data_IF_751927678724
#
_entry.id   IF_751927678724
#
_cell.length_a   1.000
_cell.length_b   1.000
_cell.length_c   1.000
_cell.angle_alpha   90.00
_cell.angle_beta   90.00
_cell.angle_gamma   90.00
#
_symmetry.space_group_name_H-M   'P 1'
#
loop_
_entity.id
_entity.type
_entity.pdbx_description
1 polymer ?
#
# COMPACT_ATOMS: atom_id res chain seq x y z
N UNK A 1 -4.99 6.55 9.80
CA UNK A 1 -3.71 6.95 9.17
C UNK A 1 -2.70 7.86 9.97
N UNK A 2 -3.25 8.43 11.26
CA UNK A 2 -2.55 9.25 11.93
C UNK A 2 -1.22 8.49 12.79
N UNK A 3 -1.71 7.60 13.06
CA UNK A 3 -0.39 6.56 13.69
C UNK A 3 0.81 6.58 13.13
N UNK A 4 0.80 5.81 11.24
CA UNK A 4 1.20 5.57 10.51
C UNK A 4 1.73 6.58 10.06
N UNK A 5 1.73 7.71 10.31
CA UNK A 5 2.16 9.11 9.38
C UNK A 5 3.27 9.51 10.77
N UNK A 6 2.37 9.64 12.01
CA UNK A 6 3.04 10.19 12.67
C UNK A 6 4.69 9.74 13.56
N UNK A 7 4.21 8.49 13.53
CA UNK A 7 4.66 7.73 14.03
C UNK A 7 6.37 6.65 12.71
N UNK A 8 6.36 7.47 11.90
CA UNK A 8 6.65 6.99 10.96
C UNK A 8 6.88 5.79 10.25
N UNK A 9 6.07 4.89 10.45
CA UNK A 9 5.57 3.41 10.35
C UNK A 9 5.70 3.21 8.69
N UNK A 10 6.58 3.69 7.95
CA UNK A 10 6.88 3.82 6.33
C UNK A 10 6.14 2.27 5.71
N UNK A 11 6.96 1.43 5.98
CA UNK A 11 6.65 -0.32 5.57
C UNK A 11 4.91 -0.45 6.60
N UNK A 12 4.15 -1.26 5.54
CA UNK A 12 3.44 -2.19 5.94
C UNK A 12 3.66 -3.29 5.25
N UNK A 13 4.14 -4.38 5.91
CA UNK A 13 4.82 -5.74 5.67
C UNK A 13 3.33 -6.55 5.88
N UNK A 14 2.87 -7.48 5.25
CA UNK A 14 1.85 -8.27 4.71
C UNK A 14 2.60 -9.76 4.09
N UNK A 15 3.10 -10.69 4.98
CA UNK A 15 3.10 -11.95 4.60
C UNK A 15 2.02 -12.64 3.69
N UNK A 16 1.91 -13.39 2.99
CA UNK A 16 0.57 -14.25 2.29
C UNK A 16 1.46 -15.58 2.43
N UNK A 17 0.72 -16.42 2.90
CA UNK A 17 1.24 -17.75 2.72
C UNK A 17 -0.09 -18.96 2.81
N UNK A 18 -0.07 -19.66 1.83
CA UNK A 18 -1.29 -21.20 1.95
C UNK A 18 -0.69 -22.12 2.75
N UNK A 19 -0.91 -22.02 4.08
CA UNK A 19 -0.69 -23.41 4.57
C UNK A 19 -1.60 -24.46 4.48
N UNK A 20 -0.83 -26.08 4.57
CA UNK A 20 -1.37 -27.54 4.98
C UNK A 20 -2.92 -27.08 5.81
N UNK A 21 -3.96 -27.76 4.86
CA UNK A 21 -5.18 -27.93 5.61
C UNK A 21 -6.06 -26.71 5.28
N UNK A 22 -5.64 -25.40 4.61
CA UNK A 22 -6.37 -24.11 4.70
C UNK A 22 -7.21 -24.40 3.35
N UNK A 23 -8.53 -24.66 2.85
CA UNK A 23 -8.91 -24.62 1.73
C UNK A 23 -8.78 -23.35 0.97
N UNK A 24 -7.99 -23.36 -0.38
CA UNK A 24 -7.56 -22.85 -1.41
C UNK A 24 -8.79 -22.17 -2.25
N UNK A 25 -9.70 -20.72 -2.29
CA UNK A 25 -10.55 -20.81 -3.81
C UNK A 25 -10.15 -20.58 -4.65
N UNK A 26 -8.57 -20.77 -5.07
CA UNK A 26 -7.60 -21.12 -6.57
C UNK A 26 -7.86 -22.44 -6.77
N UNK A 27 -8.39 -22.57 -7.55
CA UNK A 27 -8.32 -24.34 -7.89
C UNK A 27 -6.48 -24.89 -8.18
N UNK A 28 -5.97 -26.20 -7.79
CA UNK A 28 -5.25 -26.79 -8.24
C UNK A 28 -4.07 -26.30 -7.40
N UNK A 29 -3.91 -24.99 -6.47
CA UNK A 29 -3.31 -24.72 -5.74
C UNK A 29 -2.74 -26.01 -4.31
N UNK A 30 -1.73 -26.06 -4.05
CA UNK A 30 -1.03 -26.67 -2.65
C UNK A 30 0.10 -25.81 -2.23
N UNK A 31 0.25 -26.02 -0.68
CA UNK A 31 0.42 -25.35 0.18
C UNK A 31 2.05 -24.98 -0.27
N UNK A 32 2.49 -24.29 0.05
CA UNK A 32 3.80 -23.78 -0.36
C UNK A 32 4.23 -22.93 -2.15
N UNK A 33 2.79 -22.89 -2.77
CA UNK A 33 2.74 -22.69 -4.29
C UNK A 33 2.21 -20.98 -3.62
N UNK A 34 1.67 -20.66 -2.55
CA UNK A 34 1.74 -19.32 -2.30
C UNK A 34 2.50 -18.71 -0.93
N UNK A 35 3.58 -18.25 -1.23
CA UNK A 35 4.61 -18.07 -0.04
C UNK A 35 5.55 -16.63 -0.73
N UNK A 36 4.89 -15.63 -0.35
CA UNK A 36 5.13 -14.12 -0.42
C UNK A 36 5.03 -13.23 0.19
N UNK A 37 5.77 -12.06 0.09
CA UNK A 37 5.36 -10.96 1.05
C UNK A 37 5.40 -9.59 0.13
N UNK A 38 3.98 -9.06 0.69
CA UNK A 38 3.77 -7.70 0.37
C UNK A 38 4.60 -6.15 1.08
N UNK A 39 5.38 -5.48 0.62
CA UNK A 39 6.03 -4.83 1.27
C UNK A 39 5.18 -3.52 0.50
N UNK A 40 4.49 -2.61 1.50
CA UNK A 40 3.86 -1.67 0.70
C UNK A 40 3.97 -0.50 1.92
N UNK A 41 4.29 1.02 0.44
CA UNK A 41 4.23 2.05 1.24
C UNK A 41 3.05 2.30 2.29
N UNK A 42 3.13 3.11 3.27
CA UNK A 42 1.76 3.37 4.13
C UNK A 42 2.41 4.70 5.04
N UNK A 43 2.96 5.57 4.39
CA UNK A 43 2.95 7.18 4.29
C UNK A 43 2.33 7.88 3.57
N UNK A 44 3.11 7.86 1.74
CA UNK A 44 2.70 8.99 1.02
C UNK A 44 1.54 8.12 0.32
N UNK A 45 1.90 8.64 -1.09
CA UNK A 45 1.21 8.09 -2.17
C UNK A 45 -0.37 8.47 -2.46
N UNK A 46 -1.20 7.37 -2.79
CA UNK A 46 -2.33 8.02 -3.55
C UNK A 46 -3.71 8.31 -2.22
N UNK A 47 -3.08 7.88 -1.26
CA UNK A 47 -3.91 7.95 0.00
C UNK A 47 -3.30 9.90 0.39
N UNK A 48 -3.31 10.21 -0.11
CA UNK A 48 -3.02 11.67 0.38
C UNK A 48 -4.35 12.91 0.84
N UNK A 49 -4.32 13.74 2.07
CA UNK A 49 -5.64 14.78 2.02
C UNK A 49 -5.52 16.02 1.02
N UNK A 50 -4.65 16.05 -0.10
CA UNK A 50 -4.33 16.87 -0.80
C UNK A 50 -4.89 17.13 -2.27
N UNK A 51 -5.40 18.26 -2.27
CA UNK A 51 -6.75 17.86 -3.05
C UNK A 51 -8.05 19.37 -2.33
N UNK A 52 -8.76 19.15 -2.94
CA UNK A 52 -10.32 19.91 -2.57
C UNK A 52 -11.85 19.67 -3.38
N UNK A 53 -12.55 20.10 -3.02
CA UNK A 53 -13.90 20.62 -4.04
C UNK A 53 -13.87 22.08 -4.42
N UNK A 54 -14.02 22.32 -5.68
CA UNK A 54 -14.50 23.49 -5.71
C UNK A 54 -15.98 23.43 -6.49
N UNK A 55 -16.76 24.72 -6.40
CA UNK A 55 -18.22 24.52 -6.62
C UNK A 55 -18.93 23.73 -5.99
N UNK A 56 -18.84 23.52 -5.02
CA UNK A 56 -19.85 21.98 -4.62
C UNK A 56 -21.22 22.62 -4.35
N UNK A 57 -21.99 21.29 -5.39
CA UNK A 57 -23.23 21.66 -5.15
C UNK A 57 -24.04 22.26 -6.38
N UNK A 58 -22.91 22.51 -7.28
CA UNK A 58 -23.27 23.21 -8.31
C UNK A 58 -22.87 21.94 -9.43
N UNK A 59 -23.47 22.42 -11.14
CA UNK A 59 -23.66 21.86 -12.11
C UNK A 59 -21.50 22.11 -12.41
N UNK A 60 -20.68 23.40 -12.12
CA UNK A 60 -19.33 23.58 -12.31
C UNK A 60 -19.34 22.53 -11.29
N UNK A 61 -19.45 22.03 -10.27
CA UNK A 61 -17.96 21.24 -9.67
C UNK A 61 -17.23 20.53 -9.99
N UNK A 62 -16.33 20.78 -9.63
CA UNK A 62 -14.77 20.05 -9.82
C UNK A 62 -14.23 19.34 -8.66
N UNK A 63 -13.55 18.34 -8.37
CA UNK A 63 -12.88 17.56 -7.75
C UNK A 63 -11.69 17.22 -7.89
N UNK A 64 -10.74 17.46 -7.27
CA UNK A 64 -9.47 17.24 -7.37
C UNK A 64 -8.47 16.52 -5.93
N UNK A 65 -8.01 15.87 -7.09
CA UNK A 65 -7.41 14.45 -5.97
C UNK A 65 -5.71 14.29 -6.17
N UNK A 66 -4.39 14.73 -5.72
CA UNK A 66 -3.61 14.56 -5.64
C UNK A 66 -2.66 13.05 -5.31
N UNK A 67 -1.91 12.62 -5.83
CA UNK A 67 -0.85 11.82 -5.24
C UNK A 67 0.15 11.96 -5.29
N UNK A 68 1.05 12.55 -4.24
CA UNK A 68 2.18 12.81 -3.95
C UNK A 68 3.06 11.68 -3.86
N UNK A 69 4.06 11.79 -4.47
CA UNK A 69 5.30 10.34 -4.28
C UNK A 69 6.67 11.25 -3.63
N UNK A 70 7.63 10.95 -2.94
CA UNK A 70 8.75 11.32 -3.25
C UNK A 70 9.92 10.47 -3.18
N UNK A 71 11.11 10.96 -3.27
CA UNK A 71 12.44 10.34 -3.61
C UNK A 71 12.65 9.51 -2.22
N UNK A 72 12.56 10.28 -1.30
CA UNK A 72 12.45 9.85 -0.02
C UNK A 72 11.76 8.62 0.56
N UNK A 73 10.37 8.65 0.24
CA UNK A 73 9.54 7.72 1.00
C UNK A 73 9.87 6.19 -0.21
N UNK A 74 10.11 7.03 -1.32
CA UNK A 74 9.92 5.92 -2.56
C UNK A 74 11.48 4.63 -2.01
N UNK A 75 12.28 5.69 -2.02
CA UNK A 75 13.78 4.65 -1.88
C UNK A 75 13.90 3.95 -0.88
N UNK A 76 13.16 4.29 0.39
CA UNK A 76 13.24 3.52 1.58
C UNK A 76 12.56 2.44 1.33
N UNK A 77 11.41 2.64 0.68
CA UNK A 77 10.54 1.49 0.62
C UNK A 77 11.52 -0.04 -0.05
N UNK A 78 11.48 0.77 -1.01
CA UNK A 78 12.40 -0.32 -2.42
C UNK A 78 13.41 -0.88 -1.44
N UNK A 79 14.30 -0.03 -0.72
CA UNK A 79 15.65 -0.74 -0.09
C UNK A 79 15.40 -1.50 0.65
N UNK A 80 14.17 -1.30 1.51
CA UNK A 80 13.64 -2.44 2.49
C UNK A 80 13.21 -3.61 1.79
N UNK A 81 12.69 -3.88 0.92
CA UNK A 81 11.91 -4.97 -0.33
C UNK A 81 13.41 -5.77 -0.74
N UNK A 82 14.27 -4.93 -1.25
CA UNK A 82 15.60 -5.50 -1.71
C UNK A 82 15.81 -6.03 -0.81
N UNK A 83 16.25 -5.59 0.76
CA UNK A 83 16.72 -6.03 1.42
C UNK A 83 16.35 -7.36 2.36
N UNK A 84 14.48 -7.29 2.31
CA UNK A 84 14.06 -8.72 2.57
C UNK A 84 14.39 -9.91 1.60
N UNK A 85 14.56 -9.32 0.11
CA UNK A 85 14.82 -10.37 -0.87
C UNK A 85 15.85 -11.13 -1.05
N UNK A 86 16.97 -10.45 -0.21
CA UNK A 86 18.01 -11.18 -0.22
C UNK A 86 18.21 -12.16 0.85
#
# INVERSE_FOLDING_TARGET
LKFRREFDQYINLRPVRLFEGVPCPLAGQRPGDIDFFIVRENTEGEYTNLGGRLFSGTEREIVIQESVFTRHGTDRVMRYAFDLAN
#
